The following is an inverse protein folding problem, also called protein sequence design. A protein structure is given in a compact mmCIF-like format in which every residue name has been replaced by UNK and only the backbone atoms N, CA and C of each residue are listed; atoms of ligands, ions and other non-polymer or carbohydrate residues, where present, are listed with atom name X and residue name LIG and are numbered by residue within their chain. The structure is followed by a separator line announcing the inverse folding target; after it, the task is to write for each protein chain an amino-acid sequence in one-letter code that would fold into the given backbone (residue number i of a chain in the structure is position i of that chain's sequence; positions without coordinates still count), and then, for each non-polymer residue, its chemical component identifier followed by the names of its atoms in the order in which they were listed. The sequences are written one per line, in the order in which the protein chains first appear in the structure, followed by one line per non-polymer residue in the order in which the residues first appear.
data_IF_403048607843
#
_entry.id   IF_403048607843
#
_cell.length_a   1.000
_cell.length_b   1.000
_cell.length_c   1.000
_cell.angle_alpha   90.00
_cell.angle_beta   90.00
_cell.angle_gamma   90.00
#
_symmetry.space_group_name_H-M   'P 1'
#
loop_
_entity.id
_entity.type
_entity.pdbx_description
1 polymer ?
#
# COMPACT_ATOMS: atom_id res chain seq x y z
N UNK A 1 -12.82 40.57 -16.67
CA UNK A 1 -12.03 39.73 -17.06
C UNK A 1 -11.37 39.12 -15.93
N UNK A 2 -12.22 37.99 -15.78
CA UNK A 2 -12.66 36.96 -14.77
C UNK A 2 -11.52 35.98 -14.97
N UNK A 3 -10.26 35.79 -14.41
CA UNK A 3 -9.29 34.75 -14.24
C UNK A 3 -10.22 33.47 -14.25
N UNK A 4 -10.58 32.60 -15.29
CA UNK A 4 -10.86 31.34 -15.43
C UNK A 4 -9.92 30.40 -14.31
N UNK A 5 -10.08 30.16 -12.95
CA UNK A 5 -9.09 29.48 -12.35
C UNK A 5 -9.08 28.28 -12.94
N UNK A 6 -8.10 27.64 -13.61
CA UNK A 6 -7.98 26.34 -14.24
C UNK A 6 -8.20 25.30 -12.98
N UNK A 7 -9.36 24.52 -13.10
CA UNK A 7 -9.28 23.43 -12.11
C UNK A 7 -8.54 22.53 -11.88
N UNK A 8 -7.56 22.93 -10.23
CA UNK A 8 -6.68 22.03 -9.78
C UNK A 8 -6.79 20.46 -9.96
N UNK A 9 -6.14 19.55 -10.73
CA UNK A 9 -6.17 18.50 -10.72
C UNK A 9 -6.51 17.57 -9.56
N UNK A 10 -7.06 18.40 -8.16
CA UNK A 10 -8.16 17.71 -6.92
C UNK A 10 -9.78 17.58 -7.72
N UNK A 11 -9.92 17.80 -8.58
CA UNK A 11 -11.74 18.13 -9.49
C UNK A 11 -11.73 17.73 -10.60
N UNK A 12 -10.75 16.28 -10.99
CA UNK A 12 -10.96 15.57 -12.10
C UNK A 12 -11.93 14.47 -11.75
N UNK A 13 -13.15 15.12 -12.79
CA UNK A 13 -14.10 13.79 -12.54
C UNK A 13 -14.44 12.57 -12.76
N UNK A 14 -13.44 11.83 -13.85
CA UNK A 14 -13.14 11.10 -14.15
C UNK A 14 -12.40 10.03 -13.17
N UNK A 15 -11.70 10.40 -12.20
CA UNK A 15 -11.23 9.93 -10.88
C UNK A 15 -11.75 9.70 -9.79
N UNK A 16 -13.11 9.07 -9.20
CA UNK A 16 -14.08 9.08 -8.44
C UNK A 16 -13.61 8.25 -6.87
N UNK A 17 -13.61 8.49 -5.51
CA UNK A 17 -13.55 7.60 -4.30
C UNK A 17 -11.87 7.98 -3.75
N UNK A 18 -11.65 9.40 -3.72
CA UNK A 18 -10.40 9.65 -3.39
C UNK A 18 -10.77 9.84 -1.90
N UNK A 19 -9.21 9.42 -1.12
CA UNK A 19 -9.39 9.18 0.52
C UNK A 19 -8.30 10.35 1.06
N UNK A 20 -8.38 10.12 2.38
CA UNK A 20 -7.13 10.38 2.94
C UNK A 20 -6.09 10.20 3.20
N UNK A 21 -4.83 10.38 2.46
CA UNK A 21 -3.57 9.95 2.35
C UNK A 21 -2.24 10.96 2.92
N UNK A 22 -1.68 9.64 3.92
CA UNK A 22 -0.83 10.32 4.66
C UNK A 22 0.38 10.62 3.76
N UNK A 23 0.74 11.78 3.83
CA UNK A 23 1.94 12.79 2.59
C UNK A 23 2.91 13.27 3.59
N UNK A 24 4.24 12.83 3.50
CA UNK A 24 5.41 13.36 4.02
C UNK A 24 5.76 14.85 3.38
N UNK A 25 4.54 15.69 3.92
CA UNK A 25 5.28 17.19 3.69
C UNK A 25 6.50 17.95 4.79
N UNK A 26 7.57 18.27 3.83
CA UNK A 26 8.66 18.88 4.43
C UNK A 26 8.29 20.09 5.20
N UNK A 27 7.46 20.77 5.40
CA UNK A 27 6.83 21.64 6.06
C UNK A 27 6.56 21.58 7.05
N UNK A 28 7.30 22.14 8.43
CA UNK A 28 6.92 22.80 9.23
C UNK A 28 5.68 23.19 9.90
N UNK A 29 4.57 22.81 10.08
CA UNK A 29 3.27 23.35 10.70
C UNK A 29 2.10 22.44 9.55
N UNK A 30 2.02 22.43 8.31
CA UNK A 30 1.14 21.72 7.76
C UNK A 30 1.15 19.96 8.52
N UNK A 31 -0.63 20.03 8.16
CA UNK A 31 -0.92 18.29 8.72
C UNK A 31 -0.70 17.77 7.32
N UNK A 32 0.29 16.35 7.86
CA UNK A 32 0.73 15.31 6.76
C UNK A 32 -0.74 14.67 6.07
N UNK A 33 -1.51 15.13 5.65
CA UNK A 33 -2.36 14.47 5.09
C UNK A 33 -2.99 15.23 3.68
N UNK A 34 -2.87 14.73 2.89
CA UNK A 34 -3.49 15.16 1.53
C UNK A 34 -4.31 14.52 0.91
N UNK A 35 -5.22 14.56 0.08
CA UNK A 35 -6.27 13.89 -0.70
C UNK A 35 -5.74 13.40 -1.93
N UNK A 36 -5.95 12.14 -1.78
CA UNK A 36 -5.05 11.58 -2.56
C UNK A 36 -5.43 10.03 -3.11
N UNK A 37 -5.02 8.63 -3.37
CA UNK A 37 -5.58 7.70 -3.79
C UNK A 37 -4.72 6.90 -2.92
N UNK A 38 -5.10 5.91 -2.36
CA UNK A 38 -4.33 4.89 -1.62
C UNK A 38 -4.07 3.61 -3.19
N UNK A 39 -2.89 3.35 -3.02
CA UNK A 39 -2.20 2.35 -3.65
C UNK A 39 -1.50 0.72 -3.04
N UNK A 40 -1.70 -0.41 -3.83
CA UNK A 40 -0.68 -1.15 -2.97
C UNK A 40 -0.49 -2.13 -4.34
N UNK A 41 1.66 -2.22 -3.63
CA UNK A 41 1.83 -2.58 -4.72
C UNK A 41 2.78 -3.94 -3.59
N UNK A 42 2.01 -5.11 -4.43
CA UNK A 42 2.96 -6.29 -4.22
C UNK A 42 4.62 -6.74 -4.79
N UNK A 43 5.48 -6.26 -4.58
CA UNK A 43 6.72 -6.76 -5.70
C UNK A 43 7.72 -8.40 -5.20
N UNK A 44 8.09 -8.59 -6.11
CA UNK A 44 8.85 -9.47 -5.80
C UNK A 44 10.31 -9.69 -6.13
N UNK A 45 11.14 -10.04 -5.62
CA UNK A 45 12.75 -9.33 -5.48
C UNK A 45 13.51 -10.55 -5.94
N UNK A 46 13.82 -10.68 -7.52
CA UNK A 46 14.07 -12.15 -7.74
C UNK A 46 15.55 -12.49 -7.95
N UNK A 47 16.69 -11.59 -7.29
CA UNK A 47 17.84 -11.94 -7.11
C UNK A 47 18.68 -11.31 -5.93
N UNK A 48 19.40 -12.07 -5.39
CA UNK A 48 20.04 -11.85 -3.73
C UNK A 48 20.59 -10.66 -3.86
N UNK A 49 21.02 -9.70 -4.85
CA UNK A 49 21.75 -8.66 -4.56
C UNK A 49 21.00 -7.41 -6.51
N UNK A 50 21.12 -6.19 -5.61
CA UNK A 50 20.42 -5.89 -6.78
C UNK A 50 19.55 -4.31 -6.36
N UNK A 51 19.09 -3.43 -6.78
CA UNK A 51 18.18 -2.54 -6.62
C UNK A 51 16.68 -2.42 -7.39
N UNK A 52 16.25 -3.52 -7.55
CA UNK A 52 14.48 -3.55 -8.46
C UNK A 52 14.26 -4.55 -7.59
N UNK A 53 12.73 -4.28 -7.78
CA UNK A 53 12.10 -5.43 -7.41
C UNK A 53 10.81 -5.61 -8.83
N UNK A 54 10.50 -6.63 -9.30
CA UNK A 54 9.24 -7.09 -10.32
C UNK A 54 8.02 -6.60 -9.98
N UNK A 55 6.95 -5.74 -10.19
CA UNK A 55 5.46 -5.36 -9.54
C UNK A 55 4.77 -6.93 -9.29
N UNK A 56 4.24 -7.58 -8.88
CA UNK A 56 3.92 -8.41 -9.08
C UNK A 56 2.06 -8.69 -9.32
N UNK A 57 1.53 -7.48 -7.93
CA UNK A 57 0.36 -6.97 -8.23
C UNK A 57 0.56 -5.21 -7.73
N UNK A 58 -0.22 -4.53 -8.37
CA UNK A 58 -0.38 -3.26 -8.44
C UNK A 58 -1.92 -2.77 -8.47
N UNK A 59 -2.50 -2.56 -7.53
CA UNK A 59 -3.67 -2.24 -6.89
C UNK A 59 -4.36 -1.27 -5.95
N UNK A 60 -5.27 -0.54 -6.65
CA UNK A 60 -5.92 0.86 -6.08
C UNK A 60 -6.31 0.12 -4.74
N UNK A 61 -6.43 1.28 -3.31
CA UNK A 61 -7.24 0.77 -2.44
C UNK A 61 -8.74 1.84 -2.53
N UNK A 62 -9.44 0.80 -2.42
CA UNK A 62 -10.49 2.28 -2.80
C UNK A 62 -11.12 2.30 -0.73
N UNK A 63 -12.04 3.67 -0.62
CA UNK A 63 -12.42 3.93 0.28
C UNK A 63 -13.61 3.08 1.53
N UNK A 64 -13.53 1.87 0.69
CA UNK A 64 -14.33 0.47 1.37
C UNK A 64 -13.34 -0.23 1.64
N UNK A 65 -12.31 -0.30 1.34
CA UNK A 65 -11.24 -1.21 1.34
C UNK A 65 -10.63 -0.87 2.91
N UNK A 66 -9.97 -1.82 4.00
CA UNK A 66 -8.81 -1.70 4.49
C UNK A 66 -7.42 -1.81 4.19
N UNK A 67 -6.68 -1.08 4.38
CA UNK A 67 -4.91 -1.05 3.24
C UNK A 67 -4.37 -2.74 3.80
N UNK A 68 -4.54 -3.46 5.39
CA UNK A 68 -3.88 -4.39 6.04
C UNK A 68 -5.34 -5.40 5.11
N UNK A 69 -6.71 -4.96 4.92
CA UNK A 69 -7.53 -6.71 4.29
C UNK A 69 -7.14 -6.52 2.79
N UNK A 70 -6.81 -5.49 1.88
CA UNK A 70 -6.07 -5.69 0.51
C UNK A 70 -4.96 -6.00 0.74
N UNK A 71 -4.05 -5.83 1.69
CA UNK A 71 -2.34 -6.89 2.52
C UNK A 71 -2.53 -8.16 2.05
N UNK A 72 -3.69 -8.81 2.75
CA UNK A 72 -3.83 -9.96 2.93
C UNK A 72 -4.61 -10.87 1.79
N UNK A 73 -5.36 -9.88 1.22
CA UNK A 73 -5.77 -10.71 -0.23
C UNK A 73 -4.99 -10.54 -1.58
N UNK A 74 -4.33 -9.83 -1.59
CA UNK A 74 -3.05 -9.83 -2.57
C UNK A 74 -1.85 -10.28 -2.03
N UNK A 75 -1.14 -10.97 -0.92
CA UNK A 75 -0.74 -12.03 -0.23
C UNK A 75 -1.23 -13.44 -0.80
N UNK A 76 -2.57 -13.37 -0.55
CA UNK A 76 -2.87 -14.92 -0.43
C UNK A 76 -3.48 -15.20 -2.12
N UNK A 77 -3.55 -14.21 -3.03
CA UNK A 77 -3.31 -14.74 -4.69
C UNK A 77 -2.39 -14.48 -5.09
N UNK A 78 -0.78 -13.74 -4.79
CA UNK A 78 0.62 -14.30 -4.88
C UNK A 78 0.93 -15.33 -5.06
N UNK A 79 0.47 -16.08 -3.66
CA UNK A 79 0.80 -17.32 -3.02
C UNK A 79 0.19 -18.58 -3.88
N UNK A 80 -0.73 -18.09 -4.49
CA UNK A 80 -1.40 -18.81 -5.64
C UNK A 80 -0.65 -19.87 -7.07
N UNK A 81 0.36 -18.73 -6.97
CA UNK A 81 1.02 -18.89 -7.96
C UNK A 81 2.67 -18.83 -7.96
N UNK A 82 3.12 -19.05 -6.55
CA UNK A 82 4.16 -19.13 -6.46
C UNK A 82 4.63 -20.97 -6.17
N UNK A 83 5.61 -21.08 -6.78
CA UNK A 83 5.91 -23.01 -6.82
C UNK A 83 6.14 -23.18 -5.39
N UNK A 84 7.16 -22.59 -4.49
CA UNK A 84 7.76 -22.54 -3.27
C UNK A 84 6.50 -21.46 -2.45
N UNK A 85 7.03 -21.78 -0.96
CA UNK A 85 6.26 -20.86 0.35
C UNK A 85 7.67 -19.44 -0.11
N UNK A 86 6.66 -18.81 -0.09
CA UNK A 86 7.61 -16.85 -0.20
C UNK A 86 7.72 -16.51 0.94
N UNK A 87 9.29 -15.90 1.57
CA UNK A 87 8.92 -15.02 2.35
C UNK A 87 8.64 -13.51 2.33
N UNK A 88 7.59 -13.18 2.73
CA UNK A 88 7.04 -11.72 2.03
C UNK A 88 7.58 -10.80 3.53
N UNK A 89 7.95 -9.73 2.94
CA UNK A 89 8.29 -8.50 4.26
C UNK A 89 7.94 -7.38 3.95
N UNK A 90 7.46 -6.45 5.08
CA UNK A 90 6.40 -5.60 5.21
C UNK A 90 6.98 -4.76 6.66
N UNK A 91 6.76 -3.63 6.30
CA UNK A 91 7.10 -2.53 7.47
C UNK A 91 6.09 -2.60 8.67
N UNK A 92 6.18 -1.08 9.59
CA UNK A 92 5.94 -1.20 10.32
C UNK A 92 4.46 -0.90 10.41
N UNK A 93 3.89 -0.67 9.45
CA UNK A 93 2.31 -0.47 9.18
C UNK A 93 1.59 -1.86 9.32
N UNK A 94 1.98 -2.62 9.05
CA UNK A 94 1.63 -4.14 9.15
C UNK A 94 2.17 -4.72 10.35
N UNK A 95 2.66 -4.35 11.55
CA UNK A 95 3.78 -5.15 12.72
C UNK A 95 2.12 -4.63 13.47
N UNK A 96 1.13 -5.27 13.19
CA UNK A 96 0.53 -5.20 14.43
C UNK A 96 -0.88 -6.09 14.21
N UNK A 97 -1.61 -6.35 15.44
CA UNK A 97 -2.28 -8.18 15.38
C UNK A 97 -3.24 -8.41 14.50
N UNK A 98 -4.06 -7.30 14.16
CA UNK A 98 -4.93 -7.52 12.98
C UNK A 98 -4.19 -7.84 11.97
N UNK A 99 -3.07 -7.93 11.49
CA UNK A 99 -2.52 -8.16 9.86
C UNK A 99 -2.10 -9.57 10.27
N UNK A 100 -0.95 -9.57 11.77
CA UNK A 100 -0.40 -11.36 12.10
C UNK A 100 -1.61 -11.76 11.96
N UNK A 101 -3.04 -11.97 12.50
CA UNK A 101 -4.19 -13.03 12.49
C UNK A 101 -4.53 -13.20 11.11
N UNK A 102 -4.94 -11.93 10.12
CA UNK A 102 -5.23 -12.70 9.03
C UNK A 102 -4.38 -13.12 8.07
N UNK A 103 -3.14 -13.59 7.85
CA UNK A 103 -1.91 -13.77 7.69
C UNK A 103 -1.64 -14.72 7.99
N UNK A 104 -1.88 -15.71 9.58
CA UNK A 104 -1.53 -16.86 9.84
C UNK A 104 -1.74 -18.47 8.98
N UNK A 105 -2.69 -18.01 8.53
CA UNK A 105 -2.95 -19.27 7.78
C UNK A 105 -2.54 -18.75 6.11
N UNK A 106 -1.85 -18.25 5.93
CA UNK A 106 -1.62 -17.99 4.50
C UNK A 106 -0.15 -18.77 4.09
N UNK A 107 0.36 -19.55 3.32
CA UNK A 107 1.25 -19.95 2.68
C UNK A 107 2.79 -19.18 2.85
N UNK A 108 2.87 -18.38 3.26
CA UNK A 108 4.29 -17.69 3.04
C UNK A 108 4.70 -17.73 4.81
N UNK A 109 6.13 -16.98 5.02
CA UNK A 109 7.07 -16.49 5.82
C UNK A 109 6.63 -15.28 5.81
N UNK A 110 6.28 -14.45 7.27
CA UNK A 110 6.16 -12.99 7.10
C UNK A 110 7.34 -12.82 7.86
N UNK A 111 8.23 -11.78 7.69
CA UNK A 111 9.22 -10.76 8.03
C UNK A 111 8.63 -9.62 8.13
N UNK A 112 8.09 -8.82 9.25
CA UNK A 112 7.95 -7.43 9.55
C UNK A 112 8.13 -6.90 10.63
N UNK A 113 8.42 -5.79 10.69
CA UNK A 113 8.98 -4.60 11.87
C UNK A 113 7.73 -4.17 12.48
N UNK A 114 8.57 -4.51 13.92
CA UNK A 114 7.40 -3.34 14.59
C UNK A 114 8.01 -2.17 15.05
N UNK A 115 6.87 -1.04 15.21
CA UNK A 115 7.75 -0.16 15.55
C UNK A 115 7.39 0.56 17.69
N UNK A 116 8.30 0.76 17.34
CA UNK A 116 8.79 1.16 18.75
C UNK A 116 7.74 2.70 19.11
N UNK A 117 6.93 2.15 19.94
CA UNK A 117 6.03 3.72 20.03
C UNK A 117 6.62 4.47 21.33
#
# INVERSE_FOLDING_TARGET
MTLQNSPTKSDAVTLQQRTYEHSGTSIAGNKPITIGQGYRTIAWIPEKSGSWALPLRHERITSSESPIGKAVWQLKQVCKHLPIRPISVWDSEYGCAPFLLKTASIPADILVRFSIA
#
